data_IF_924233864270
#
_entry.id   IF_924233864270
#
_cell.length_a   1.000
_cell.length_b   1.000
_cell.length_c   1.000
_cell.angle_alpha   90.00
_cell.angle_beta   90.00
_cell.angle_gamma   90.00
#
_symmetry.space_group_name_H-M   'P 1'
#
loop_
_entity.id
_entity.type
_entity.pdbx_description
1 polymer ?
#
# COMPACT_ATOMS: atom_id res chain seq x y z
N UNK A 1 -53.71 -5.15 28.18
CA UNK A 1 -52.37 -4.96 28.58
C UNK A 1 -51.85 -5.05 27.16
N UNK A 2 -51.61 -4.25 26.15
CA UNK A 2 -51.50 -4.47 25.06
C UNK A 2 -49.84 -3.98 24.38
N UNK A 3 -49.62 -5.26 23.74
CA UNK A 3 -47.94 -5.18 22.95
C UNK A 3 -46.93 -4.99 23.19
N UNK A 4 -46.57 -5.06 24.61
CA UNK A 4 -45.28 -4.51 25.04
C UNK A 4 -44.09 -5.87 24.78
N UNK A 5 -44.01 -7.44 24.71
CA UNK A 5 -43.59 -8.25 24.54
C UNK A 5 -43.07 -8.29 22.49
N UNK A 6 -44.41 -7.54 22.18
CA UNK A 6 -43.65 -7.95 20.45
C UNK A 6 -42.90 -6.65 20.26
N UNK A 7 -43.54 -5.21 20.73
CA UNK A 7 -41.99 -4.24 20.43
C UNK A 7 -41.00 -4.52 21.09
N UNK A 8 -40.92 -5.10 22.07
CA UNK A 8 -39.51 -5.74 22.43
C UNK A 8 -38.96 -6.52 21.46
N UNK A 9 -39.61 -7.61 21.12
CA UNK A 9 -38.68 -8.80 20.23
C UNK A 9 -38.39 -8.05 18.79
N UNK A 10 -39.17 -6.85 18.55
CA UNK A 10 -39.53 -6.23 17.20
C UNK A 10 -38.22 -5.29 17.19
N UNK A 11 -37.70 -4.74 18.53
CA UNK A 11 -36.71 -4.33 18.32
C UNK A 11 -35.30 -4.71 18.40
N UNK A 12 -35.51 -5.88 19.18
CA UNK A 12 -34.68 -6.83 19.34
C UNK A 12 -33.87 -7.08 18.22
N UNK A 13 -34.58 -7.24 17.13
CA UNK A 13 -34.52 -7.63 15.59
C UNK A 13 -33.58 -6.94 14.87
N UNK A 14 -34.52 -5.64 14.69
CA UNK A 14 -34.31 -4.82 14.11
C UNK A 14 -32.60 -4.20 14.36
N UNK A 15 -32.27 -4.05 16.19
CA UNK A 15 -31.04 -3.84 16.39
C UNK A 15 -30.19 -4.96 15.80
N UNK A 16 -30.78 -6.03 15.86
CA UNK A 16 -29.56 -7.00 15.44
C UNK A 16 -29.10 -7.05 13.30
N UNK A 17 -30.55 -6.50 13.33
CA UNK A 17 -29.72 -6.33 11.44
C UNK A 17 -28.88 -5.20 11.39
N UNK A 18 -29.50 -4.04 12.25
CA UNK A 18 -27.98 -2.79 12.16
C UNK A 18 -27.31 -2.93 12.50
N UNK A 19 -27.31 -4.11 13.16
CA UNK A 19 -25.45 -4.47 13.93
C UNK A 19 -24.46 -5.19 12.47
N UNK A 20 -25.39 -6.25 12.06
CA UNK A 20 -24.37 -7.12 11.05
C UNK A 20 -24.45 -6.12 10.21
N UNK A 21 -25.51 -4.89 9.30
CA UNK A 21 -25.39 -4.27 8.22
C UNK A 21 -23.79 -3.36 8.97
N UNK A 22 -23.76 -2.94 10.23
CA UNK A 22 -22.55 -2.21 10.53
C UNK A 22 -21.50 -3.30 10.11
N UNK A 23 -21.22 -4.53 10.75
CA UNK A 23 -19.89 -5.14 10.54
C UNK A 23 -20.05 -5.54 8.86
N UNK A 24 -20.73 -6.11 8.39
CA UNK A 24 -20.98 -6.47 7.14
C UNK A 24 -20.32 -4.90 6.25
N UNK A 25 -20.75 -3.75 6.45
CA UNK A 25 -19.90 -2.75 5.59
C UNK A 25 -18.55 -2.80 6.09
N UNK A 26 -18.33 -2.91 7.44
CA UNK A 26 -16.54 -2.73 7.60
C UNK A 26 -16.18 -3.81 7.23
N UNK A 27 -16.56 -5.20 7.06
CA UNK A 27 -15.80 -5.94 6.36
C UNK A 27 -15.33 -5.73 4.56
N UNK A 28 -16.80 -5.13 3.98
CA UNK A 28 -16.50 -4.76 2.51
C UNK A 28 -16.04 -4.18 2.51
N UNK A 29 -16.05 -2.51 3.33
CA UNK A 29 -14.38 -1.65 3.13
C UNK A 29 -13.35 -2.26 3.12
N UNK A 30 -13.05 -3.35 4.18
CA UNK A 30 -11.83 -4.14 3.71
C UNK A 30 -11.28 -4.46 2.66
N UNK A 31 -12.19 -5.41 2.29
CA UNK A 31 -12.35 -6.39 1.27
C UNK A 31 -12.44 -5.42 0.24
N UNK A 32 -12.50 -3.87 -0.39
CA UNK A 32 -12.97 -3.57 -1.37
C UNK A 32 -11.02 -2.93 -1.21
N UNK A 33 -10.65 -2.86 -0.01
CA UNK A 33 -9.10 -2.35 0.01
C UNK A 33 -8.18 -3.09 -0.66
N UNK A 34 -8.18 -4.49 0.18
CA UNK A 34 -7.72 -5.72 -0.62
C UNK A 34 -7.73 -5.75 -2.28
N UNK A 35 -8.96 -5.74 -2.55
CA UNK A 35 -9.36 -6.02 -3.87
C UNK A 35 -8.97 -5.21 -4.86
N UNK A 36 -8.36 -4.15 -4.20
CA UNK A 36 -7.61 -2.79 -5.28
C UNK A 36 -6.00 -3.24 -6.07
N UNK A 37 -5.91 -4.05 -4.67
CA UNK A 37 -4.52 -4.90 -5.12
C UNK A 37 -3.03 -4.01 -5.27
N UNK A 38 -3.86 -2.82 -4.58
CA UNK A 38 -2.55 -1.76 -4.34
C UNK A 38 -1.51 -2.19 -3.67
N UNK A 39 -1.70 -2.36 -2.47
CA UNK A 39 -0.68 -3.31 -1.26
C UNK A 39 0.25 -4.20 -2.30
N UNK A 40 -0.71 -5.42 -2.93
CA UNK A 40 0.27 -6.17 -4.13
C UNK A 40 1.09 -5.62 -4.93
N UNK A 41 0.45 -4.31 -5.64
CA UNK A 41 1.05 -3.71 -6.69
C UNK A 41 2.49 -3.07 -6.14
N UNK A 42 2.54 -2.34 -5.18
CA UNK A 42 3.77 -1.61 -4.21
C UNK A 42 4.51 -3.05 -4.45
N UNK A 43 4.43 -4.02 -3.24
CA UNK A 43 5.01 -5.01 -3.19
C UNK A 43 6.04 -5.58 -4.61
N UNK A 44 5.15 -5.47 -5.51
CA UNK A 44 5.73 -5.96 -7.05
C UNK A 44 6.78 -4.53 -7.23
N UNK A 45 6.45 -3.49 -7.42
CA UNK A 45 7.13 -2.80 -7.65
C UNK A 45 8.28 -2.22 -7.11
N UNK A 46 8.52 -2.75 -5.42
CA UNK A 46 9.67 -2.55 -4.87
C UNK A 46 10.53 -3.73 -5.11
N UNK A 47 10.26 -5.19 -4.90
CA UNK A 47 10.98 -6.15 -5.88
C UNK A 47 11.45 -5.84 -7.18
N UNK A 48 10.70 -5.63 -8.11
CA UNK A 48 10.95 -5.32 -9.48
C UNK A 48 12.47 -4.11 -9.50
N UNK A 49 12.25 -3.11 -8.83
CA UNK A 49 13.26 -1.95 -9.05
C UNK A 49 14.38 -2.88 -7.62
N UNK A 50 14.27 -3.60 -6.79
CA UNK A 50 15.47 -3.84 -6.16
C UNK A 50 16.15 -4.66 -7.02
N UNK A 51 15.58 -5.82 -7.98
CA UNK A 51 16.02 -6.66 -8.90
C UNK A 51 16.82 -6.13 -10.14
N UNK A 52 16.41 -4.96 -10.59
CA UNK A 52 16.88 -4.12 -11.27
C UNK A 52 18.07 -3.03 -11.06
N UNK A 53 18.23 -3.03 -9.71
CA UNK A 53 19.57 -2.44 -9.52
C UNK A 53 20.20 -3.86 -8.87
N UNK A 54 20.21 -5.04 -8.51
CA UNK A 54 20.95 -5.64 -8.06
C UNK A 54 21.93 -6.10 -9.77
N UNK A 55 20.99 -6.60 -10.87
CA UNK A 55 21.12 -6.86 -12.07
C UNK A 55 21.84 -6.34 -13.13
N UNK A 56 21.95 -4.84 -12.66
CA UNK A 56 22.52 -3.80 -13.33
C UNK A 56 23.97 -3.59 -12.96
N UNK A 57 24.70 -3.17 -14.02
CA UNK A 57 25.98 -2.90 -13.79
C UNK A 57 26.50 -1.69 -13.31
N UNK A 58 27.44 -2.25 -12.68
CA UNK A 58 28.39 -0.71 -11.51
C UNK A 58 28.14 0.39 -12.62
N UNK A 59 27.97 1.95 -12.07
CA UNK A 59 27.68 2.82 -12.73
C UNK A 59 26.61 3.55 -13.80
N UNK A 60 25.77 2.15 -13.69
CA UNK A 60 24.37 2.41 -14.14
C UNK A 60 23.56 3.05 -13.39
N UNK A 61 22.89 4.64 -14.49
CA UNK A 61 22.23 5.39 -13.78
C UNK A 61 20.66 4.37 -14.16
N UNK A 62 19.65 4.45 -12.89
CA UNK A 62 18.74 4.16 -13.61
C UNK A 62 17.66 5.39 -12.87
N UNK A 63 16.53 5.59 -13.76
CA UNK A 63 16.00 7.10 -13.94
C UNK A 63 14.42 6.33 -13.74
N UNK A 64 13.80 7.09 -12.57
CA UNK A 64 12.30 6.28 -12.33
C UNK A 64 11.81 7.86 -12.14
N UNK A 65 10.64 8.17 -13.34
CA UNK A 65 9.67 9.32 -13.46
C UNK A 65 8.74 9.26 -11.91
N UNK A 66 8.52 10.14 -11.45
CA UNK A 66 7.55 9.88 -10.45
C UNK A 66 6.29 10.21 -10.28
N UNK A 67 5.33 9.01 -11.17
CA UNK A 67 4.04 8.91 -11.10
C UNK A 67 3.34 9.02 -9.66
N UNK A 68 2.20 8.53 -9.69
CA UNK A 68 1.52 8.31 -8.04
C UNK A 68 2.18 7.59 -7.45
N UNK A 69 3.60 7.67 -7.13
CA UNK A 69 4.41 6.92 -6.23
C UNK A 69 5.85 7.86 -5.74
N UNK A 70 6.08 7.27 -4.71
CA UNK A 70 7.46 8.03 -4.25
C UNK A 70 8.34 6.85 -3.72
N UNK A 71 9.41 7.08 -3.99
CA UNK A 71 10.59 5.49 -3.90
C UNK A 71 11.36 6.77 -3.06
N UNK A 72 11.45 5.57 -2.37
CA UNK A 72 12.72 6.00 -0.87
C UNK A 72 13.65 5.52 -0.94
N UNK A 73 15.03 5.46 -1.22
CA UNK A 73 15.71 4.40 -1.14
C UNK A 73 16.75 4.70 -0.02
N UNK A 74 17.19 3.75 1.54
CA UNK A 74 17.87 3.65 2.55
C UNK A 74 18.72 3.14 2.55
N UNK A 75 20.12 2.69 2.92
CA UNK A 75 21.06 2.40 2.59
C UNK A 75 21.17 0.99 2.43
N UNK A 76 20.51 0.51 1.02
CA UNK A 76 20.22 -0.75 0.28
C UNK A 76 19.05 -1.22 1.08
N UNK A 77 18.10 -0.13 1.30
CA UNK A 77 16.85 -0.66 1.03
C UNK A 77 15.54 -0.18 -0.16
N UNK A 78 14.60 -0.24 -0.98
CA UNK A 78 13.90 -0.04 -1.49
C UNK A 78 12.96 0.14 -0.75
N UNK A 79 11.87 1.63 -0.95
CA UNK A 79 10.71 1.73 -0.03
C UNK A 79 9.33 2.52 -1.09
N UNK A 80 8.50 1.68 -1.43
CA UNK A 80 7.65 2.31 -1.98
C UNK A 80 6.19 2.95 -1.56
N UNK A 81 6.42 4.20 -1.66
CA UNK A 81 4.99 5.08 -1.17
C UNK A 81 4.29 5.64 -2.37
N UNK A 82 2.40 4.79 -2.04
CA UNK A 82 1.70 5.29 -3.07
C UNK A 82 0.75 6.88 -2.89
N UNK A 83 0.70 7.88 -3.86
CA UNK A 83 0.34 8.55 -3.57
C UNK A 83 -1.30 8.58 -3.32
N UNK A 84 -2.00 7.77 -4.19
CA UNK A 84 -3.44 7.19 -3.78
C UNK A 84 -3.77 7.32 -2.82
N UNK A 85 -4.88 8.53 -2.84
CA UNK A 85 -5.71 9.30 -1.53
C UNK A 85 -5.92 7.89 -0.74
N UNK A 86 -5.81 7.73 0.76
CA UNK A 86 -6.15 7.23 1.65
C UNK A 86 -5.36 5.42 2.12
N UNK A 87 -4.35 5.50 1.51
CA UNK A 87 -3.39 4.41 1.63
C UNK A 87 -2.74 4.87 3.10
N UNK A 88 -3.01 4.07 4.03
CA UNK A 88 -1.69 4.42 5.00
C UNK A 88 0.03 4.36 4.46
N UNK A 89 0.44 4.66 4.68
CA UNK A 89 2.17 4.26 4.30
C UNK A 89 2.49 2.74 4.16
N UNK A 90 1.80 2.20 3.64
CA UNK A 90 2.68 0.70 3.54
C UNK A 90 4.39 0.86 3.12
N UNK A 91 5.12 0.48 3.96
CA UNK A 91 6.50 0.72 3.68
C UNK A 91 6.81 -0.57 3.52
N UNK A 92 7.08 -0.87 2.18
CA UNK A 92 7.41 -2.14 1.69
C UNK A 92 9.18 -2.16 1.69
N UNK A 93 9.77 -2.86 2.57
CA UNK A 93 11.22 -2.64 1.95
C UNK A 93 11.32 -4.05 1.53
N UNK A 94 12.62 -3.76 0.33
CA UNK A 94 13.51 -4.68 -0.37
C UNK A 94 14.96 -4.39 -0.31
N UNK A 95 15.17 -5.67 0.73
CA UNK A 95 17.20 -5.10 0.16
C UNK A 95 17.67 -5.11 -0.98
N UNK A 96 18.11 -4.50 -1.58
CA UNK A 96 19.95 -4.89 -2.52
C UNK A 96 20.70 -5.10 -1.85
N UNK A 97 21.45 -6.12 -2.67
CA UNK A 97 23.06 -6.45 -2.58
C UNK A 97 23.89 -5.74 -2.75
N UNK A 98 24.11 -4.13 -3.61
CA UNK A 98 24.27 -3.05 -4.53
C UNK A 98 24.32 -2.16 -3.53
N UNK A 99 25.62 -1.41 -3.51
CA UNK A 99 25.74 -0.34 -3.08
C UNK A 99 24.87 0.77 -3.59
N UNK A 100 24.30 1.94 -3.57
CA UNK A 100 23.60 2.99 -4.57
C UNK A 100 23.48 4.48 -3.82
N UNK A 101 23.62 5.54 -4.62
CA UNK A 101 23.44 6.61 -4.39
C UNK A 101 22.27 6.83 -5.14
N UNK A 102 21.17 8.17 -4.42
CA UNK A 102 20.16 8.33 -4.72
C UNK A 102 20.00 9.70 -5.28
N UNK A 103 19.44 10.76 -6.26
CA UNK A 103 19.29 11.97 -6.39
C UNK A 103 17.75 12.00 -6.82
N UNK A 104 17.30 12.64 -5.83
CA UNK A 104 15.85 13.59 -5.84
C UNK A 104 15.71 14.42 -6.65
N UNK A 105 15.10 14.43 -7.99
CA UNK A 105 14.41 15.94 -8.56
C UNK A 105 13.03 16.08 -8.91
N UNK A 106 12.87 17.22 -8.89
CA UNK A 106 10.88 17.55 -8.59
C UNK A 106 10.24 16.34 -9.36
N UNK A 107 10.82 15.90 -10.50
CA UNK A 107 9.63 14.71 -11.57
C UNK A 107 10.35 13.06 -11.34
N UNK A 108 11.54 13.45 -10.82
CA UNK A 108 12.28 12.01 -10.81
C UNK A 108 13.07 11.44 -10.05
N UNK A 109 13.18 10.28 -9.49
CA UNK A 109 14.33 9.93 -8.59
C UNK A 109 15.61 8.99 -9.73
N UNK A 110 16.59 9.76 -9.49
CA UNK A 110 18.26 8.97 -10.18
C UNK A 110 18.62 8.01 -8.93
N UNK A 111 18.60 6.52 -9.72
CA UNK A 111 19.62 5.58 -8.58
C UNK A 111 20.87 5.08 -9.23
N UNK A 112 22.11 5.49 -8.69
CA UNK A 112 23.15 5.20 -9.16
C UNK A 112 23.86 3.94 -8.71
N UNK A 113 24.30 3.30 -9.37
CA UNK A 113 25.05 1.92 -9.05
C UNK A 113 26.66 2.10 -8.57
N UNK A 114 27.29 1.87 -7.29
CA UNK A 114 28.27 2.23 -7.07
C UNK A 114 29.10 0.81 -6.68
N UNK A 115 28.41 -0.43 -6.13
CA UNK A 115 29.31 -0.97 -6.25
C UNK A 115 28.30 -3.02 -6.27
#
# INVERSE_FOLDING_TARGET
MKGKKGDTQLYSFITYIVFVLIVFLVLLSFVNRTATGTVTKQQVLAKEIALLVDSSPTGTELIIEKGNFTIIFKENKVEVNSKDIASYPYEYEFSTMREIETSEQDTKIIIKILR
#
